data_IF_755783624659
#
_entry.id   IF_755783624659
#
_cell.length_a   1.000
_cell.length_b   1.000
_cell.length_c   1.000
_cell.angle_alpha   90.00
_cell.angle_beta   90.00
_cell.angle_gamma   90.00
#
_symmetry.space_group_name_H-M   'P 1'
#
loop_
_entity.id
_entity.type
_entity.pdbx_description
1 polymer ?
#
# COMPACT_ATOMS: atom_id res chain seq x y z
N UNK A 1 -5.32 6.30 -36.24
CA UNK A 1 -6.55 6.71 -35.90
C UNK A 1 -7.17 5.97 -36.59
N UNK A 2 -7.58 5.04 -36.26
CA UNK A 2 -9.05 4.19 -36.62
C UNK A 2 -10.35 4.86 -36.52
N UNK A 3 -11.29 5.23 -37.29
CA UNK A 3 -12.30 5.70 -37.22
C UNK A 3 -13.48 4.95 -36.68
N UNK A 4 -13.50 4.82 -35.58
CA UNK A 4 -14.72 4.24 -34.93
C UNK A 4 -15.85 4.45 -35.31
N UNK A 5 -16.54 3.16 -36.20
CA UNK A 5 -17.59 3.61 -36.88
C UNK A 5 -18.59 2.99 -36.42
N UNK A 6 -19.31 4.26 -34.89
CA UNK A 6 -19.51 3.59 -33.67
C UNK A 6 -21.24 2.67 -33.86
N UNK A 7 -21.45 2.98 -34.69
CA UNK A 7 -22.59 1.90 -35.11
C UNK A 7 -22.53 0.76 -35.70
N UNK A 8 -21.43 0.38 -36.36
CA UNK A 8 -20.99 -0.77 -36.39
C UNK A 8 -20.47 -1.59 -35.74
N UNK A 9 -19.58 -0.92 -34.64
CA UNK A 9 -18.89 -1.48 -33.67
C UNK A 9 -20.28 -1.68 -32.56
N UNK A 10 -20.96 -1.51 -32.39
CA UNK A 10 -22.58 -1.36 -31.69
C UNK A 10 -23.12 -2.67 -32.41
N UNK A 11 -23.05 -2.62 -33.48
CA UNK A 11 -23.95 -4.15 -34.52
C UNK A 11 -23.25 -5.39 -33.80
N UNK A 12 -21.77 -5.32 -34.17
CA UNK A 12 -20.87 -6.28 -33.72
C UNK A 12 -21.06 -6.96 -32.30
N UNK A 13 -21.14 -5.71 -30.92
CA UNK A 13 -20.99 -6.23 -29.84
C UNK A 13 -22.01 -6.54 -29.68
N UNK A 14 -23.52 -6.44 -30.14
CA UNK A 14 -24.88 -7.06 -30.10
C UNK A 14 -24.71 -8.56 -30.38
N UNK A 15 -24.35 -8.42 -31.88
CA UNK A 15 -24.34 -9.74 -32.55
C UNK A 15 -23.56 -10.79 -31.58
N UNK A 16 -22.29 -10.48 -31.07
CA UNK A 16 -21.34 -11.60 -30.75
C UNK A 16 -21.89 -11.63 -29.17
N UNK A 17 -23.17 -11.07 -28.73
CA UNK A 17 -23.79 -11.34 -27.42
C UNK A 17 -22.65 -10.36 -26.04
N UNK A 18 -22.15 -9.76 -26.34
CA UNK A 18 -20.72 -8.90 -25.80
C UNK A 18 -21.97 -7.72 -24.67
N UNK A 19 -22.71 -7.16 -25.34
CA UNK A 19 -23.82 -6.32 -25.03
C UNK A 19 -24.75 -6.78 -23.67
N UNK A 20 -25.17 -8.31 -24.50
CA UNK A 20 -25.85 -8.79 -22.72
C UNK A 20 -24.99 -9.45 -21.67
N UNK A 21 -24.32 -9.80 -22.02
CA UNK A 21 -23.14 -10.85 -20.99
C UNK A 21 -23.19 -9.11 -19.90
N UNK A 22 -22.49 -7.77 -20.56
CA UNK A 22 -22.14 -6.93 -19.61
C UNK A 22 -23.72 -6.18 -19.16
N UNK A 23 -24.55 -6.91 -19.45
CA UNK A 23 -26.00 -5.95 -18.87
C UNK A 23 -25.89 -7.07 -17.57
N UNK A 24 -26.08 -8.48 -18.23
CA UNK A 24 -26.31 -9.41 -17.17
C UNK A 24 -25.37 -9.26 -16.21
N UNK A 25 -24.10 -8.99 -15.78
CA UNK A 25 -22.83 -8.94 -15.57
C UNK A 25 -23.48 -7.75 -14.52
N UNK A 26 -24.10 -6.33 -14.76
CA UNK A 26 -24.75 -5.17 -14.44
C UNK A 26 -25.60 -5.53 -13.03
N UNK A 27 -26.98 -6.64 -14.04
CA UNK A 27 -27.69 -7.35 -13.29
C UNK A 27 -27.02 -7.66 -11.68
N UNK A 28 -25.61 -8.51 -12.24
CA UNK A 28 -25.21 -9.42 -10.90
C UNK A 28 -24.14 -8.32 -10.05
N UNK A 29 -24.34 -7.26 -10.37
CA UNK A 29 -23.38 -6.18 -8.89
C UNK A 29 -24.05 -6.33 -7.86
N UNK A 30 -22.51 -6.70 -7.01
CA UNK A 30 -22.43 -6.90 -5.82
C UNK A 30 -22.27 -5.74 -5.08
N UNK A 31 -23.06 -5.71 -4.33
CA UNK A 31 -23.13 -4.28 -3.39
C UNK A 31 -22.22 -4.55 -2.29
N UNK A 32 -20.86 -4.31 -2.25
CA UNK A 32 -19.51 -4.38 -1.35
C UNK A 32 -19.41 -3.01 -0.02
N UNK A 33 -20.36 -2.21 -0.11
CA UNK A 33 -20.52 -1.07 0.48
C UNK A 33 -20.30 -1.30 1.93
N UNK A 34 -20.90 -2.37 2.39
CA UNK A 34 -20.57 -2.79 3.52
C UNK A 34 -18.68 -2.80 4.18
N UNK A 35 -17.94 -3.42 3.29
CA UNK A 35 -17.38 -3.32 3.10
C UNK A 35 -15.95 -2.06 3.45
N UNK A 36 -16.55 -0.90 3.12
CA UNK A 36 -16.80 0.01 3.86
C UNK A 36 -16.98 0.44 5.31
N UNK A 37 -17.71 -0.04 5.71
CA UNK A 37 -18.02 -0.23 7.12
C UNK A 37 -17.46 -0.58 8.02
N UNK A 38 -16.77 -1.80 7.92
CA UNK A 38 -15.73 -2.50 8.41
C UNK A 38 -14.88 -2.04 8.65
N UNK A 39 -14.16 -1.20 8.08
CA UNK A 39 -12.98 -0.68 7.70
C UNK A 39 -12.69 0.31 9.13
N UNK A 40 -11.38 0.01 9.94
CA UNK A 40 -11.32 0.45 11.18
C UNK A 40 -11.13 2.06 11.36
N UNK A 41 -11.83 2.61 11.75
CA UNK A 41 -12.55 4.31 11.83
C UNK A 41 -11.10 5.24 12.05
N UNK A 42 -10.24 4.36 12.65
CA UNK A 42 -9.19 5.55 12.93
C UNK A 42 -7.58 4.50 12.68
N UNK A 43 -6.75 4.27 11.17
CA UNK A 43 -6.16 4.10 11.15
C UNK A 43 -4.89 5.58 11.07
N UNK A 44 -5.58 7.04 11.38
CA UNK A 44 -4.77 8.20 11.49
C UNK A 44 -3.38 7.83 12.31
N UNK A 45 -1.83 7.87 12.16
CA UNK A 45 -0.95 7.60 12.65
C UNK A 45 -0.32 6.29 12.72
N UNK A 46 -1.19 5.14 12.21
CA UNK A 46 -0.52 3.82 11.90
C UNK A 46 0.08 3.44 10.94
N UNK A 47 1.40 3.25 10.55
CA UNK A 47 1.54 2.64 9.44
C UNK A 47 0.89 1.50 9.16
N UNK A 48 0.48 1.00 7.70
CA UNK A 48 0.33 0.08 7.40
C UNK A 48 0.56 -0.31 6.11
N UNK A 49 1.78 -0.31 5.89
CA UNK A 49 3.01 -0.63 5.16
C UNK A 49 2.91 -0.63 3.68
N UNK A 50 1.45 0.36 3.10
CA UNK A 50 1.16 0.60 2.00
C UNK A 50 2.29 0.99 0.73
N UNK A 51 3.78 1.49 1.10
CA UNK A 51 4.66 1.97 0.69
C UNK A 51 4.66 3.06 0.04
N UNK A 52 3.41 3.64 0.57
CA UNK A 52 3.25 5.41 -0.35
C UNK A 52 4.49 6.13 -0.30
N UNK A 53 5.19 5.76 1.12
CA UNK A 53 6.86 6.73 1.67
C UNK A 53 7.80 6.33 0.28
N UNK A 54 7.55 5.59 -0.66
CA UNK A 54 8.48 5.06 -1.25
C UNK A 54 8.46 5.94 -2.56
N UNK A 55 9.75 5.85 -3.48
CA UNK A 55 11.34 5.95 -2.93
C UNK A 55 11.79 6.23 -1.51
N UNK A 56 12.33 6.08 -0.78
CA UNK A 56 13.20 6.57 0.16
C UNK A 56 14.42 7.42 -0.52
N UNK A 57 14.81 8.77 -0.59
CA UNK A 57 15.87 8.96 -0.81
C UNK A 57 16.97 7.99 -0.16
N UNK A 58 17.30 7.72 0.93
CA UNK A 58 18.41 7.16 1.67
C UNK A 58 18.50 5.78 1.34
N UNK A 59 17.34 5.24 -0.31
CA UNK A 59 17.48 3.30 -0.37
C UNK A 59 16.48 2.82 0.77
N UNK A 60 15.86 3.22 1.97
CA UNK A 60 15.40 2.75 2.89
C UNK A 60 14.03 2.09 2.62
N UNK A 61 13.76 0.49 2.69
CA UNK A 61 13.02 -0.04 2.55
C UNK A 61 11.76 0.21 3.88
N UNK A 62 11.44 1.41 4.40
CA UNK A 62 10.44 1.61 5.44
C UNK A 62 9.25 1.13 5.54
N UNK A 63 8.75 0.18 4.24
CA UNK A 63 7.57 -0.40 4.60
C UNK A 63 7.91 -1.43 5.37
N UNK A 64 8.98 -2.37 5.03
CA UNK A 64 9.66 -2.99 5.45
C UNK A 64 10.44 -3.47 6.81
N UNK A 65 11.00 -1.99 6.70
CA UNK A 65 11.77 -1.81 8.38
C UNK A 65 10.54 -1.60 9.27
N UNK A 66 9.41 -0.87 8.89
CA UNK A 66 8.60 -1.04 10.00
C UNK A 66 7.90 -2.30 9.92
N UNK A 67 7.23 -3.07 9.06
CA UNK A 67 6.91 -4.19 9.67
C UNK A 67 7.55 -5.38 10.24
N UNK A 68 8.91 -5.52 10.60
CA UNK A 68 9.46 -6.24 11.27
C UNK A 68 9.69 -5.92 12.56
N UNK A 69 10.14 -3.89 12.83
CA UNK A 69 9.81 -3.81 13.90
C UNK A 69 8.73 -3.94 14.31
N UNK A 70 7.64 -3.66 13.60
CA UNK A 70 6.29 -4.00 14.64
C UNK A 70 5.95 -5.62 15.20
N UNK A 71 6.48 -6.24 14.02
CA UNK A 71 6.44 -7.92 14.41
C UNK A 71 7.48 -8.37 15.44
N UNK A 72 8.25 -7.67 15.18
CA UNK A 72 9.22 -7.95 16.22
C UNK A 72 8.99 -7.38 17.93
N UNK A 73 8.57 -6.51 17.94
CA UNK A 73 7.81 -5.87 19.17
C UNK A 73 6.69 -7.04 20.20
N UNK A 74 5.94 -7.58 18.76
CA UNK A 74 5.08 -8.65 19.34
C UNK A 74 5.45 -10.14 19.59
N UNK A 75 7.16 -10.39 19.29
CA UNK A 75 7.88 -11.48 19.96
C UNK A 75 8.15 -12.12 18.64
N UNK A 76 8.10 -11.53 17.67
CA UNK A 76 8.35 -12.46 16.41
C UNK A 76 10.21 -12.30 16.16
N UNK A 77 10.66 -13.55 16.54
CA UNK A 77 12.45 -13.73 16.11
C UNK A 77 12.54 -14.02 15.15
N UNK A 78 12.00 -14.17 14.09
CA UNK A 78 12.23 -14.05 12.41
C UNK A 78 11.90 -13.13 11.93
N UNK A 79 11.04 -12.50 12.90
CA UNK A 79 11.51 -10.63 12.11
C UNK A 79 12.30 -9.75 12.52
N UNK A 80 12.71 -9.96 13.60
CA UNK A 80 14.04 -9.63 14.22
C UNK A 80 15.43 -9.98 13.13
N UNK A 81 15.23 -10.95 13.05
CA UNK A 81 16.68 -12.23 11.77
C UNK A 81 16.37 -11.65 10.71
N UNK A 82 15.33 -10.73 10.77
CA UNK A 82 15.01 -10.47 8.45
C UNK A 82 15.75 -9.06 9.08
N UNK A 83 14.86 -8.72 9.91
CA UNK A 83 15.29 -6.74 9.81
C UNK A 83 17.34 -6.46 10.06
N UNK A 84 18.06 -7.47 10.70
CA UNK A 84 19.14 -7.56 10.80
C UNK A 84 20.10 -7.68 9.47
N UNK A 85 19.18 -8.19 8.38
CA UNK A 85 20.03 -9.21 7.13
C UNK A 85 19.49 -8.07 6.02
N UNK A 86 18.88 -6.79 6.87
CA UNK A 86 18.91 -5.54 5.54
C UNK A 86 20.10 -4.97 5.18
N UNK A 87 20.21 -4.75 3.98
CA UNK A 87 20.96 -3.56 3.59
C UNK A 87 21.05 -2.58 3.57
N UNK A 88 20.15 -1.98 4.54
CA UNK A 88 19.19 -0.67 4.69
C UNK A 88 18.77 -0.85 6.21
N UNK A 89 18.95 -0.32 7.02
CA UNK A 89 18.48 -0.27 8.39
C UNK A 89 18.34 1.19 8.43
N UNK A 90 17.01 1.28 9.67
CA UNK A 90 16.58 2.84 10.30
C UNK A 90 17.69 3.23 10.86
N UNK A 91 18.96 3.13 10.91
CA UNK A 91 20.14 4.15 11.07
C UNK A 91 20.73 4.76 9.91
N UNK A 92 20.19 3.96 9.04
CA UNK A 92 21.01 4.87 7.44
C UNK A 92 19.49 6.26 6.77
N UNK A 93 18.70 6.26 7.84
CA UNK A 93 17.68 7.68 8.04
C UNK A 93 18.45 8.98 8.17
N UNK A 94 18.31 9.91 6.71
CA UNK A 94 18.61 11.04 6.47
C UNK A 94 17.79 12.19 7.26
N UNK A 95 16.71 11.40 7.68
CA UNK A 95 15.92 12.50 8.56
C UNK A 95 15.30 13.52 7.66
N UNK A 96 14.98 13.68 6.21
CA UNK A 96 14.90 14.63 5.56
C UNK A 96 13.32 14.67 5.22
N UNK A 97 12.46 13.86 5.91
CA UNK A 97 10.55 14.17 5.74
C UNK A 97 9.86 14.05 4.38
N UNK A 98 10.50 13.34 3.51
CA UNK A 98 9.94 12.87 2.34
C UNK A 98 9.36 12.31 2.71
N UNK A 99 9.50 11.00 3.27
CA UNK A 99 8.04 9.98 4.20
C UNK A 99 7.20 10.55 4.18
N UNK A 100 7.49 11.35 5.23
CA UNK A 100 5.98 11.88 6.35
C UNK A 100 5.01 12.74 5.27
N UNK A 101 5.49 13.82 4.18
CA UNK A 101 4.87 14.35 3.61
C UNK A 101 4.14 13.50 2.30
N UNK A 102 4.68 12.00 2.27
CA UNK A 102 3.74 11.16 1.20
C UNK A 102 2.91 10.33 2.15
N UNK A 103 2.82 10.32 3.67
CA UNK A 103 1.90 8.98 4.07
C UNK A 103 0.73 9.67 4.27
N UNK A 104 -0.13 8.95 3.59
CA UNK A 104 -2.03 9.16 3.36
C UNK A 104 -2.22 8.70 4.98
N UNK A 105 -1.70 8.36 5.54
CA UNK A 105 -2.37 7.75 7.33
C UNK A 105 -1.83 8.90 8.28
N UNK A 106 -0.46 10.08 7.69
CA UNK A 106 -0.07 11.02 8.63
C UNK A 106 0.89 10.16 9.52
N UNK A 107 1.76 9.65 9.32
CA UNK A 107 2.59 8.70 10.15
C UNK A 107 4.03 9.90 10.15
N UNK A 108 4.06 9.96 11.03
CA UNK A 108 5.74 10.58 11.43
C UNK A 108 6.71 9.15 11.07
N UNK A 109 6.98 9.24 9.78
CA UNK A 109 8.15 7.87 9.84
C UNK A 109 9.32 8.39 10.00
N UNK A 110 9.34 9.82 9.76
CA UNK A 110 11.56 10.07 10.62
C UNK A 110 11.51 9.45 12.01
N UNK A 111 10.36 9.68 13.17
CA UNK A 111 10.24 9.80 14.48
C UNK A 111 10.00 7.71 14.39
N UNK A 112 9.31 7.23 13.54
CA UNK A 112 9.71 5.64 13.58
C UNK A 112 11.26 5.31 13.24
N UNK A 113 11.69 5.96 12.34
CA UNK A 113 13.11 5.55 11.88
C UNK A 113 14.46 5.92 13.25
N UNK A 114 14.01 6.71 14.19
CA UNK A 114 14.70 6.68 15.62
C UNK A 114 14.19 6.13 16.19
N UNK A 115 12.81 5.38 16.75
CA UNK A 115 12.36 4.23 17.43
C UNK A 115 12.94 2.82 17.25
N UNK A 116 12.68 2.90 15.73
CA UNK A 116 13.54 1.56 15.18
C UNK A 116 14.83 1.37 15.77
N UNK A 117 15.89 2.32 15.31
CA UNK A 117 16.89 2.53 15.00
C UNK A 117 16.89 2.38 16.97
N UNK A 118 17.04 3.05 17.78
CA UNK A 118 16.82 2.24 18.94
C UNK A 118 16.36 1.10 19.67
N UNK A 119 15.53 0.57 18.84
CA UNK A 119 15.14 -0.78 19.39
C UNK A 119 15.96 -1.98 18.63
N UNK A 120 16.65 -1.61 17.61
CA UNK A 120 17.59 -2.78 17.03
C UNK A 120 19.16 -2.67 17.04
N UNK A 121 19.69 -0.95 17.38
CA UNK A 121 21.01 -0.53 17.53
C UNK A 121 21.53 -0.36 15.82
N UNK A 122 21.02 -0.57 14.98
CA UNK A 122 20.82 -0.57 13.35
C UNK A 122 19.82 -0.04 12.52
#
# INVERSE_FOLDING_TARGET
>A
MHCLDEIGDLEDYERNGILRYLLDLKAQERDYSVIATLTPKDTKGTCVYCKHCHPCPAGLDIGLINKYYDLSRLGDVLAKEHYLTLEKAASDCLQCGHCNSRCPFSVDQMARMEEIQAYFGK
#
